data_IF_798663282033
#
_entry.id   IF_798663282033
#
_cell.length_a   1.000
_cell.length_b   1.000
_cell.length_c   1.000
_cell.angle_alpha   90.00
_cell.angle_beta   90.00
_cell.angle_gamma   90.00
#
_symmetry.space_group_name_H-M   'P 1'
#
loop_
_entity.id
_entity.type
_entity.pdbx_description
1 polymer ?
#
# COMPACT_ATOMS: atom_id res chain seq x y z
N UNK A 1 -11.04 18.08 -11.61
CA UNK A 1 -10.88 17.62 -12.53
C UNK A 1 -9.54 16.25 -12.64
N UNK A 2 -9.70 15.03 -12.23
CA UNK A 2 -8.66 14.60 -12.43
C UNK A 2 -7.80 14.27 -13.90
N UNK A 3 -6.63 14.54 -13.89
CA UNK A 3 -5.95 14.79 -15.55
C UNK A 3 -5.64 13.38 -15.25
N UNK A 4 -5.53 12.42 -16.83
CA UNK A 4 -5.21 11.28 -17.04
C UNK A 4 -3.55 11.43 -17.82
N UNK A 5 -2.77 11.08 -17.20
CA UNK A 5 -0.76 11.15 -17.41
C UNK A 5 -0.73 10.13 -18.84
N UNK A 6 -1.76 9.39 -19.19
CA UNK A 6 -1.97 8.24 -20.20
C UNK A 6 -0.73 6.69 -19.96
N UNK A 7 -0.84 7.40 -18.15
CA UNK A 7 -0.06 6.00 -17.76
C UNK A 7 -1.06 4.54 -17.38
N UNK A 8 -0.79 3.68 -18.52
CA UNK A 8 -2.10 2.77 -17.87
C UNK A 8 -1.58 2.03 -16.41
N UNK A 9 -1.95 2.14 -15.24
CA UNK A 9 -2.14 1.32 -14.04
C UNK A 9 -3.38 0.51 -14.23
N UNK A 10 -2.90 -0.92 -13.78
CA UNK A 10 -3.50 -2.28 -13.51
C UNK A 10 -4.39 -2.54 -12.59
N UNK A 11 -3.75 -2.36 -11.49
CA UNK A 11 -3.78 -2.83 -10.36
C UNK A 11 -3.53 -2.28 -9.12
N UNK A 12 -4.33 -1.89 -8.21
CA UNK A 12 -4.11 -1.33 -6.98
C UNK A 12 -4.59 -2.31 -5.80
N UNK A 13 -3.61 -2.76 -4.82
CA UNK A 13 -3.71 -3.83 -3.87
C UNK A 13 -3.16 -2.90 -2.94
N UNK A 14 -4.34 -2.66 -1.08
CA UNK A 14 -4.03 -2.33 -0.66
C UNK A 14 -4.05 -3.29 0.64
N UNK A 15 -3.25 -3.49 1.80
CA UNK A 15 -3.31 -4.78 3.00
C UNK A 15 -3.11 -3.62 4.06
N UNK A 16 -4.11 -3.79 4.97
CA UNK A 16 -3.96 -2.91 6.39
C UNK A 16 -3.76 -4.26 7.34
N UNK A 17 -2.93 -4.75 7.61
CA UNK A 17 -2.80 -5.85 8.85
C UNK A 17 -2.24 -4.56 10.36
N UNK A 18 -3.07 -5.37 11.52
CA UNK A 18 -2.49 -5.56 12.96
C UNK A 18 -0.63 -5.84 13.20
N UNK A 19 -0.44 -6.59 12.21
CA UNK A 19 0.89 -6.83 12.10
C UNK A 19 2.19 -6.26 11.87
N UNK A 20 3.73 -6.21 11.54
CA UNK A 20 4.64 -5.32 11.13
C UNK A 20 5.04 -5.95 9.75
N UNK A 21 4.55 -7.36 9.01
CA UNK A 21 5.19 -7.59 7.92
C UNK A 21 4.30 -7.25 6.90
N UNK A 22 5.26 -7.55 5.90
CA UNK A 22 4.63 -7.66 4.53
C UNK A 22 4.02 -9.09 3.80
N UNK A 23 2.69 -9.24 3.50
CA UNK A 23 2.50 -10.20 3.30
C UNK A 23 2.90 -10.77 2.38
N UNK A 24 3.41 -12.62 1.89
CA UNK A 24 3.93 -13.07 1.40
C UNK A 24 3.53 -13.06 -0.19
N UNK A 25 4.57 -12.13 -0.98
CA UNK A 25 4.40 -12.00 -2.70
C UNK A 25 5.06 -12.72 -3.40
N UNK A 26 4.87 -13.70 -4.21
CA UNK A 26 4.68 -14.18 -5.26
C UNK A 26 6.08 -14.06 -6.28
N UNK A 27 5.80 -12.57 -6.54
CA UNK A 27 6.56 -11.42 -7.37
C UNK A 27 7.91 -11.79 -6.69
N UNK A 28 8.35 -12.24 -5.63
CA UNK A 28 9.27 -12.03 -4.99
C UNK A 28 10.39 -13.57 -5.11
N UNK A 29 9.77 -14.03 -5.65
CA UNK A 29 9.80 -15.54 -5.68
C UNK A 29 9.72 -16.20 -4.24
N UNK A 30 9.90 -17.80 -4.13
CA UNK A 30 9.43 -18.60 -3.14
C UNK A 30 10.93 -18.21 -2.09
N UNK A 31 11.67 -17.65 -2.42
CA UNK A 31 12.73 -16.99 -1.20
C UNK A 31 12.67 -15.98 -0.15
N UNK A 32 11.40 -14.97 -0.46
CA UNK A 32 11.29 -13.97 0.30
C UNK A 32 10.17 -14.59 1.03
N UNK A 33 9.93 -15.05 2.36
CA UNK A 33 8.52 -15.44 3.46
C UNK A 33 8.20 -13.66 3.36
N UNK A 34 7.44 -13.51 4.95
CA UNK A 34 6.83 -12.78 4.91
C UNK A 34 8.39 -11.75 5.67
N UNK A 35 7.97 -10.76 5.17
CA UNK A 35 9.31 -9.58 5.61
C UNK A 35 9.01 -8.40 6.78
N UNK A 36 9.84 -8.51 7.94
CA UNK A 36 9.56 -7.74 8.73
C UNK A 36 9.97 -5.76 8.34
N UNK A 37 9.33 -4.70 9.33
CA UNK A 37 9.67 -3.59 8.71
C UNK A 37 10.50 -3.23 8.62
N UNK A 38 11.55 -3.49 10.15
CA UNK A 38 12.86 -3.39 9.70
C UNK A 38 14.00 -4.17 8.39
N UNK A 39 13.66 -4.92 8.06
CA UNK A 39 14.31 -5.79 7.32
C UNK A 39 14.23 -5.77 5.80
N UNK A 40 13.23 -4.60 5.46
CA UNK A 40 12.98 -4.26 4.22
C UNK A 40 13.95 -3.41 3.27
N UNK A 41 15.06 -2.63 4.21
CA UNK A 41 16.34 -2.34 3.41
C UNK A 41 17.25 -3.52 2.74
N UNK A 42 17.62 -4.83 3.65
CA UNK A 42 17.98 -6.04 3.55
C UNK A 42 17.59 -6.69 2.51
N UNK A 43 15.74 -6.83 2.29
CA UNK A 43 15.42 -7.24 1.39
C UNK A 43 14.99 -7.10 0.10
N UNK A 44 15.38 -4.97 -0.01
CA UNK A 44 15.20 -4.47 -0.92
C UNK A 44 16.25 -3.90 -0.94
N UNK A 45 17.20 -3.60 -1.49
CA UNK A 45 18.31 -2.77 -1.97
C UNK A 45 18.17 -1.59 -1.94
N UNK A 46 17.05 -1.31 -2.87
CA UNK A 46 16.67 -0.09 -3.23
C UNK A 46 15.51 0.70 -2.50
N UNK A 47 14.69 0.03 -1.79
CA UNK A 47 13.94 0.59 -0.96
C UNK A 47 14.79 2.20 -0.32
N UNK A 48 13.58 3.12 -0.16
CA UNK A 48 13.99 4.62 0.40
C UNK A 48 13.19 4.72 1.71
N UNK A 49 13.71 5.52 2.59
CA UNK A 49 12.72 5.51 3.74
C UNK A 49 11.88 6.96 3.11
N UNK A 50 10.58 6.39 3.42
CA UNK A 50 9.53 7.66 3.00
C UNK A 50 8.92 8.49 4.57
N UNK A 51 9.07 9.98 4.72
CA UNK A 51 7.86 10.33 5.48
C UNK A 51 7.20 10.72 4.50
N UNK A 52 5.54 11.09 5.55
CA UNK A 52 4.34 11.52 5.12
C UNK A 52 4.36 12.83 5.77
N UNK A 53 3.97 13.76 5.39
CA UNK A 53 3.88 15.12 6.17
C UNK A 53 2.31 14.98 6.80
N UNK A 54 2.48 15.28 8.07
CA UNK A 54 1.28 15.35 8.49
C UNK A 54 0.60 13.69 9.07
N UNK A 55 1.41 12.77 9.02
CA UNK A 55 1.16 11.47 9.13
C UNK A 55 2.08 10.52 10.50
N UNK A 56 1.76 10.59 11.46
CA UNK A 56 2.85 9.78 12.18
C UNK A 56 3.30 8.15 11.50
N UNK A 57 4.02 7.82 12.21
CA UNK A 57 4.74 6.58 11.54
C UNK A 57 6.07 7.13 10.82
N UNK A 58 6.60 5.50 10.08
CA UNK A 58 7.23 5.63 9.03
C UNK A 58 7.05 4.63 7.78
N UNK A 59 8.29 4.54 6.77
CA UNK A 59 7.79 3.81 5.85
C UNK A 59 8.68 3.75 4.73
N UNK A 60 8.64 2.70 3.83
CA UNK A 60 9.56 2.66 2.65
C UNK A 60 9.31 2.67 2.11
N UNK A 61 9.39 2.77 0.63
CA UNK A 61 8.54 3.11 -1.05
C UNK A 61 10.27 2.21 -1.59
N UNK A 62 9.73 1.43 -2.83
CA UNK A 62 10.55 0.89 -3.71
C UNK A 62 9.79 0.49 -4.78
N UNK A 63 10.62 0.19 -5.75
CA UNK A 63 10.38 0.06 -7.49
C UNK A 63 10.64 -1.44 -8.03
N UNK A 64 9.92 -2.63 -8.19
CA UNK A 64 11.16 -3.39 -8.77
C UNK A 64 9.57 -4.33 -9.84
N UNK A 65 10.67 -4.46 -11.37
CA UNK A 65 9.82 -4.84 -12.08
C UNK A 65 9.08 -3.59 -12.73
N UNK A 66 7.41 -4.15 -13.03
CA UNK A 66 6.51 -2.87 -13.23
C UNK A 66 5.78 -2.39 -12.31
N UNK A 67 6.30 -2.57 -10.69
CA UNK A 67 4.94 -2.02 -10.02
C UNK A 67 5.87 -1.18 -9.26
N UNK A 68 5.34 -0.23 -8.06
CA UNK A 68 5.69 0.45 -6.93
C UNK A 68 4.82 0.10 -5.64
N UNK A 69 5.84 0.20 -4.68
CA UNK A 69 5.58 -0.89 -3.26
C UNK A 69 5.40 0.62 -2.18
N UNK A 70 4.61 0.37 -1.41
CA UNK A 70 5.05 1.52 -0.47
C UNK A 70 4.48 0.51 1.20
N UNK A 71 5.45 0.47 1.79
CA UNK A 71 4.83 -0.18 3.36
C UNK A 71 5.30 0.79 4.33
N UNK A 72 3.94 1.13 5.15
CA UNK A 72 3.79 2.32 6.13
C UNK A 72 3.57 1.65 7.79
N UNK A 73 4.20 1.92 8.52
CA UNK A 73 4.30 1.44 9.85
C UNK A 73 4.00 2.54 10.53
N UNK A 74 2.48 2.17 10.86
CA UNK A 74 2.04 3.27 12.34
C UNK A 74 2.48 2.78 14.07
N UNK A 75 2.60 4.17 14.40
CA UNK A 75 2.60 4.04 15.56
C UNK A 75 2.22 3.06 16.86
N UNK A 76 1.14 2.57 16.66
CA UNK A 76 0.17 1.72 16.73
C UNK A 76 0.57 0.11 16.63
N UNK A 77 1.65 -0.19 15.96
CA UNK A 77 2.61 -1.33 15.57
C UNK A 77 1.43 -1.55 14.41
N UNK A 78 0.17 -0.97 13.62
CA UNK A 78 -0.34 -1.73 12.19
C UNK A 78 0.79 -1.12 11.23
N UNK A 79 0.13 -2.06 9.95
CA UNK A 79 1.08 -1.52 9.00
C UNK A 79 0.20 -1.36 7.72
N UNK A 80 0.35 -0.35 6.92
CA UNK A 80 -0.25 -0.47 5.41
C UNK A 80 1.10 -0.96 4.29
N UNK A 81 -0.02 -1.87 3.88
CA UNK A 81 1.07 -2.32 2.17
C UNK A 81 0.46 -1.85 1.30
N UNK A 82 0.70 -1.16 0.24
CA UNK A 82 0.64 -0.27 -0.45
C UNK A 82 1.12 -0.88 -2.49
N UNK A 83 0.12 -1.66 -3.20
CA UNK A 83 1.26 -1.99 -4.82
C UNK A 83 0.35 -1.21 -5.42
N UNK A 84 1.02 -0.62 -6.36
CA UNK A 84 0.50 -0.28 -7.99
C UNK A 84 1.18 -0.86 -9.03
N UNK A 85 0.60 -1.52 -9.69
CA UNK A 85 1.20 -2.34 -10.59
C UNK A 85 0.53 -1.62 -12.37
N UNK A 86 1.43 -1.21 -13.12
CA UNK A 86 1.65 -1.86 -14.38
C UNK A 86 0.41 -2.16 -15.06
N UNK A 87 -0.54 -2.47 -16.10
CA UNK A 87 -0.77 -3.33 -17.09
C UNK A 87 0.98 -3.91 -18.09
N UNK A 88 1.24 -3.15 -18.14
CA UNK A 88 2.68 -3.53 -18.98
C UNK A 88 3.51 -2.47 -19.06
N UNK A 89 5.15 -2.60 -19.65
CA UNK A 89 6.28 -1.48 -19.22
C UNK A 89 7.40 -1.68 -18.10
N UNK A 90 8.38 -0.81 -18.18
CA UNK A 90 9.33 -1.06 -17.85
C UNK A 90 9.30 -0.95 -16.08
N UNK A 91 10.45 -0.52 -15.46
CA UNK A 91 10.02 0.06 -14.00
C UNK A 91 9.85 1.23 -13.97
N UNK A 92 8.56 1.64 -13.09
CA UNK A 92 8.31 2.90 -12.86
C UNK A 92 9.69 3.73 -12.29
N UNK A 93 9.46 5.14 -13.59
CA UNK A 93 10.53 6.28 -13.55
C UNK A 93 10.44 7.21 -11.98
N UNK A 94 11.17 7.49 -11.91
CA UNK A 94 11.45 8.83 -10.28
C UNK A 94 9.95 9.52 -10.36
N UNK A 95 10.06 10.15 -11.61
CA UNK A 95 8.51 10.68 -11.24
C UNK A 95 7.02 9.93 -10.84
N UNK A 96 6.77 8.67 -11.80
CA UNK A 96 6.11 7.98 -11.98
C UNK A 96 5.93 7.42 -10.21
N UNK A 97 7.52 6.90 -10.23
CA UNK A 97 7.37 6.66 -8.13
C UNK A 97 7.03 7.34 -7.15
N UNK A 98 7.09 9.37 -7.61
CA UNK A 98 6.72 10.43 -6.92
C UNK A 98 4.95 10.29 -6.89
N UNK A 99 4.44 10.18 -7.84
CA UNK A 99 2.94 10.07 -8.43
C UNK A 99 2.27 9.23 -7.07
N UNK A 100 3.24 7.72 -7.69
CA UNK A 100 2.17 6.91 -6.53
C UNK A 100 2.48 6.96 -5.25
N UNK A 101 3.84 7.78 -4.65
CA UNK A 101 3.96 8.18 -3.25
C UNK A 101 3.02 8.94 -2.87
N UNK A 102 2.38 10.10 -3.62
CA UNK A 102 1.25 10.42 -3.68
C UNK A 102 -0.17 10.03 -3.67
N UNK A 103 -0.12 9.02 -4.37
CA UNK A 103 -2.12 8.16 -3.86
C UNK A 103 -1.74 7.58 -2.62
N UNK A 104 -0.17 7.12 -2.32
CA UNK A 104 0.06 5.77 -1.02
C UNK A 104 -0.10 7.16 -0.07
N UNK A 105 -0.02 8.53 -0.01
CA UNK A 105 0.11 9.53 1.19
C UNK A 105 -1.67 9.66 1.63
N UNK A 106 -2.71 9.74 0.29
CA UNK A 106 -3.79 9.73 0.65
C UNK A 106 -4.19 8.60 1.36
N UNK A 107 -3.99 7.17 0.85
CA UNK A 107 -4.35 5.91 1.32
C UNK A 107 -4.09 6.20 2.93
N UNK A 108 -2.63 6.34 3.09
CA UNK A 108 -2.21 6.10 4.58
C UNK A 108 -2.88 7.17 5.73
N UNK A 109 -3.50 8.20 5.12
CA UNK A 109 -4.01 9.01 6.30
C UNK A 109 -5.13 8.26 6.04
N UNK A 110 -5.51 7.99 5.26
CA UNK A 110 -7.36 7.69 5.28
C UNK A 110 -8.34 6.20 6.09
N UNK A 111 -6.73 5.17 5.51
CA UNK A 111 -7.36 3.91 5.98
C UNK A 111 -7.53 3.61 7.29
N UNK A 112 -6.67 3.52 8.58
CA UNK A 112 -7.03 3.89 10.09
C UNK A 112 -8.17 4.32 10.23
N UNK A 113 -8.85 5.57 10.13
CA UNK A 113 -9.85 5.85 10.43
C UNK A 113 -11.32 4.89 10.01
N UNK A 114 -11.16 4.69 8.70
CA UNK A 114 -11.76 4.12 8.05
C UNK A 114 -12.22 2.48 8.76
N UNK A 115 -10.78 2.03 9.07
CA UNK A 115 -11.01 0.80 9.67
C UNK A 115 -11.38 0.51 11.15
N UNK A 116 -10.65 1.88 11.77
CA UNK A 116 -11.42 1.85 13.31
C UNK A 116 -12.91 2.39 12.94
N UNK A 117 -13.97 2.79 11.81
CA UNK A 117 -15.13 3.15 11.79
C UNK A 117 -16.03 1.65 12.53
N UNK A 118 -16.35 1.93 13.51
CA UNK A 118 -17.36 0.41 13.45
C UNK A 118 -18.71 0.33 11.96
N UNK A 119 -18.86 -0.60 11.56
CA UNK A 119 -19.53 -0.92 10.00
C UNK A 119 -21.23 -0.04 10.83
N UNK A 120 -21.54 0.62 9.81
CA UNK A 120 -22.63 1.65 10.40
C UNK A 120 -23.45 1.33 9.11
N UNK A 121 -23.68 0.07 8.88
CA UNK A 121 -24.74 -0.84 8.30
C UNK A 121 -25.38 -2.19 8.74
N UNK A 122 -25.73 -2.23 9.86
CA UNK A 122 -27.01 -3.54 9.91
C UNK A 122 -27.56 -3.17 9.52
N UNK A 123 -28.04 -2.90 8.12
CA UNK A 123 -29.47 -3.31 7.44
C UNK A 123 -29.55 -4.87 7.48
N UNK A 124 -30.97 -4.64 8.89
CA UNK A 124 -31.60 -5.75 9.14
C UNK A 124 -32.55 -5.65 7.89
N UNK A 125 -32.53 -6.59 7.08
CA UNK A 125 -33.05 -6.73 5.71
C UNK A 125 -34.68 -7.67 6.69
N UNK A 126 -35.22 -6.84 7.13
CA UNK A 126 -36.84 -7.08 7.46
C UNK A 126 -37.83 -8.03 6.19
N UNK A 127 -37.58 -9.54 6.19
CA UNK A 127 -38.27 -10.45 5.63
C UNK A 127 -39.14 -9.88 5.28
N UNK A 128 -40.28 -9.83 4.16
CA UNK A 128 -41.23 -9.54 3.84
C UNK A 128 -41.79 -10.44 3.97
N UNK A 129 -43.11 -10.23 4.67
CA UNK A 129 -44.17 -11.10 5.52
C UNK A 129 -45.39 -11.55 4.48
N UNK A 130 -45.43 -13.09 4.26
CA UNK A 130 -46.40 -13.91 3.24
C UNK A 130 -47.89 -13.08 3.21
#
# INVERSE_FOLDING_TARGET
MLQSDYTTWSMLEIHYEPDDTIPHQTEFGPKIGSVEFDRVPESFPNAEPVNIDGQDGQGWAWAINNAAYVFWLYPDGHSLYVRLRRANGAKPDADQQRALRTVAAVIIANVPPVAASSPSVNTMHTSPTP
#
